data_IF_220092806501
#
_entry.id   IF_220092806501
#
_cell.length_a   1.000
_cell.length_b   1.000
_cell.length_c   1.000
_cell.angle_alpha   90.00
_cell.angle_beta   90.00
_cell.angle_gamma   90.00
#
_symmetry.space_group_name_H-M   'P 1'
#
loop_
_entity.id
_entity.type
_entity.pdbx_description
1 polymer ?
#
# COMPACT_ATOMS: atom_id res chain seq x y z
N UNK A 1 23.07 5.88 17.14
CA UNK A 1 21.87 5.30 16.75
C UNK A 1 21.17 5.98 16.24
N UNK A 2 20.74 5.79 14.91
CA UNK A 2 19.57 7.09 14.21
C UNK A 2 18.32 6.62 14.12
N UNK A 3 17.32 6.80 14.95
CA UNK A 3 16.14 6.60 14.56
C UNK A 3 15.43 7.10 13.16
N UNK A 4 15.46 6.09 12.40
CA UNK A 4 14.76 6.50 11.12
C UNK A 4 13.06 6.88 11.17
N UNK A 5 12.31 7.29 12.00
CA UNK A 5 11.59 7.89 12.63
C UNK A 5 11.66 8.74 13.09
N UNK A 6 12.27 9.80 11.98
CA UNK A 6 12.25 11.22 12.00
C UNK A 6 10.99 12.30 13.03
N UNK A 7 9.79 11.84 12.71
CA UNK A 7 8.37 12.06 14.09
C UNK A 7 8.35 11.02 15.12
N UNK A 8 7.75 10.95 16.07
CA UNK A 8 7.15 10.13 16.89
C UNK A 8 5.89 9.67 16.79
N UNK A 9 5.41 8.45 17.00
CA UNK A 9 4.02 8.06 16.79
C UNK A 9 3.71 7.01 17.43
N UNK A 10 2.30 7.15 18.26
CA UNK A 10 2.18 6.26 19.09
C UNK A 10 2.13 4.54 18.70
N UNK A 11 2.23 4.45 17.39
CA UNK A 11 1.86 3.21 16.81
C UNK A 11 3.18 2.21 16.35
N UNK A 12 4.73 3.09 16.69
CA UNK A 12 5.99 3.00 16.72
C UNK A 12 6.05 1.30 18.12
N UNK A 13 5.24 1.69 18.86
CA UNK A 13 5.52 0.96 20.25
C UNK A 13 4.48 -0.25 19.82
N UNK A 14 3.05 -0.31 19.63
CA UNK A 14 1.74 -0.59 19.94
C UNK A 14 0.69 -0.93 18.54
N UNK A 15 1.07 -0.19 17.00
CA UNK A 15 0.46 -0.53 15.87
C UNK A 15 0.70 -1.52 15.57
N UNK A 16 -1.01 -3.03 15.97
CA UNK A 16 -0.62 -3.96 15.07
C UNK A 16 -2.53 -4.08 14.85
N UNK A 17 -2.73 -5.26 14.28
CA UNK A 17 -4.01 -5.82 13.64
C UNK A 17 -4.06 -6.61 13.25
N UNK A 18 -4.98 -7.91 13.54
CA UNK A 18 -5.19 -9.04 12.97
C UNK A 18 -6.13 -9.12 11.47
N UNK A 19 -5.46 -10.09 10.29
CA UNK A 19 -6.32 -9.85 9.35
C UNK A 19 -8.03 -10.42 9.59
N UNK A 20 -8.58 -10.04 8.35
CA UNK A 20 -10.26 -10.53 8.53
C UNK A 20 -10.21 -12.16 8.15
N UNK A 21 -10.76 -13.01 8.73
CA UNK A 21 -10.77 -14.63 8.19
C UNK A 21 -11.49 -14.62 7.33
N UNK A 22 -12.39 -14.00 7.23
CA UNK A 22 -13.58 -14.07 5.90
C UNK A 22 -13.14 -13.53 4.79
N UNK A 23 -12.22 -13.09 4.15
CA UNK A 23 -11.77 -12.37 2.51
C UNK A 23 -11.69 -12.81 2.00
N UNK A 24 -11.81 -12.53 0.94
CA UNK A 24 -11.76 -13.21 -0.29
C UNK A 24 -10.83 -12.70 -1.13
N UNK A 25 -9.32 -12.06 -0.39
CA UNK A 25 -8.13 -11.98 -1.37
C UNK A 25 -7.47 -12.99 -1.22
N UNK A 26 -7.71 -14.13 0.27
CA UNK A 26 -6.12 -14.42 0.80
C UNK A 26 -5.51 -13.60 1.37
N UNK A 27 -4.94 -14.30 2.37
CA UNK A 27 -4.65 -13.90 3.68
C UNK A 27 -2.96 -13.07 3.17
N UNK A 28 -2.38 -11.85 3.82
CA UNK A 28 -1.06 -11.18 3.68
C UNK A 28 0.09 -12.58 3.56
N UNK A 29 -0.22 -13.25 4.48
CA UNK A 29 0.97 -14.35 5.33
C UNK A 29 0.84 -15.31 3.96
N UNK A 30 -0.61 -16.03 3.45
CA UNK A 30 -0.38 -16.64 2.52
C UNK A 30 0.13 -16.37 1.17
N UNK A 31 0.18 -15.01 0.83
CA UNK A 31 0.69 -14.31 -0.26
C UNK A 31 2.09 -14.03 -0.02
N UNK A 32 2.69 -14.46 1.15
CA UNK A 32 4.22 -13.99 1.28
C UNK A 32 4.72 -15.69 1.97
N UNK A 33 3.89 -16.48 1.19
CA UNK A 33 4.51 -18.03 1.36
C UNK A 33 4.34 -18.43 2.57
N UNK A 34 3.55 -18.09 3.49
CA UNK A 34 3.25 -18.64 4.51
C UNK A 34 2.13 -20.44 4.14
N UNK A 35 1.77 -21.39 4.94
CA UNK A 35 0.96 -22.00 4.41
C UNK A 35 -0.01 -21.56 4.40
N UNK A 36 -1.61 -22.62 3.96
CA UNK A 36 -2.43 -22.07 3.59
C UNK A 36 -3.48 -22.08 5.10
N UNK A 37 -4.05 -21.22 5.73
CA UNK A 37 -4.25 -21.22 7.01
C UNK A 37 -3.53 -21.28 8.26
N UNK A 38 -2.01 -20.96 8.03
CA UNK A 38 -1.43 -20.89 8.87
C UNK A 38 -1.40 -19.24 9.88
N UNK A 39 -1.55 -19.38 10.90
CA UNK A 39 -0.70 -18.19 11.91
C UNK A 39 0.72 -17.92 11.26
N UNK A 40 0.60 -16.20 10.98
CA UNK A 40 1.71 -15.67 11.04
C UNK A 40 1.55 -14.20 11.31
N UNK A 41 2.71 -13.55 11.51
CA UNK A 41 3.30 -12.61 11.59
C UNK A 41 3.97 -11.99 10.97
N UNK A 42 3.62 -11.22 10.15
CA UNK A 42 4.55 -9.91 9.56
C UNK A 42 5.03 -8.75 10.43
N UNK A 43 5.95 -8.14 10.15
CA UNK A 43 6.71 -7.35 10.35
C UNK A 43 6.52 -6.11 9.47
N UNK A 44 6.42 -5.26 9.23
CA UNK A 44 6.31 -3.98 8.24
C UNK A 44 6.95 -2.91 8.92
N UNK A 45 7.74 -2.32 8.62
CA UNK A 45 8.38 -1.16 8.75
C UNK A 45 7.62 0.48 8.25
N UNK A 46 6.68 0.59 8.96
CA UNK A 46 5.78 2.09 8.43
C UNK A 46 5.96 2.90 9.43
N UNK A 47 5.13 3.97 8.60
CA UNK A 47 4.55 4.88 9.74
C UNK A 47 3.20 5.19 9.51
N UNK A 48 2.33 5.92 10.94
CA UNK A 48 1.06 5.85 10.52
C UNK A 48 0.00 5.50 10.09
N UNK A 49 -0.71 4.81 10.08
CA UNK A 49 -1.74 4.32 8.97
C UNK A 49 -2.76 6.10 8.34
N UNK A 50 -3.04 6.08 7.41
CA UNK A 50 -3.38 7.21 7.00
C UNK A 50 -5.02 6.83 6.38
N UNK A 51 -6.03 7.13 6.82
CA UNK A 51 -7.36 7.21 6.47
C UNK A 51 -7.45 6.85 4.80
N UNK A 52 -8.32 5.74 4.16
CA UNK A 52 -8.75 6.13 2.95
C UNK A 52 -10.19 6.30 2.78
N UNK A 53 -10.78 7.43 2.73
CA UNK A 53 -12.11 7.18 2.60
C UNK A 53 -12.84 7.55 1.21
N UNK A 54 -14.00 6.43 0.78
CA UNK A 54 -14.66 6.62 -0.39
C UNK A 54 -16.27 6.01 -0.09
N UNK A 55 -17.35 6.75 0.65
CA UNK A 55 -18.26 6.75 1.02
C UNK A 55 -19.25 6.09 -0.85
N UNK A 56 -18.96 6.70 -1.66
CA UNK A 56 -19.46 6.94 -2.88
C UNK A 56 -19.57 5.86 -3.90
N UNK A 57 -18.33 5.76 -4.45
CA UNK A 57 -17.69 4.37 -5.11
C UNK A 57 -18.88 3.22 -4.93
N UNK A 58 -19.34 2.57 -6.45
CA UNK A 58 -20.53 1.58 -6.09
C UNK A 58 -19.43 0.68 -7.24
N UNK A 59 -18.68 1.28 -8.02
CA UNK A 59 -17.63 0.08 -9.33
C UNK A 59 -16.61 0.00 -8.85
N UNK A 60 -15.66 -1.12 -8.97
CA UNK A 60 -14.74 -1.74 -8.41
C UNK A 60 -13.18 -0.69 -9.35
N UNK A 61 -13.39 0.06 -10.57
CA UNK A 61 -12.76 0.89 -11.26
C UNK A 61 -12.53 1.96 -10.77
N UNK A 62 -14.10 2.44 -10.26
CA UNK A 62 -13.94 4.45 -9.04
C UNK A 62 -13.23 3.65 -7.87
N UNK A 63 -13.75 2.81 -7.67
CA UNK A 63 -13.01 2.56 -5.78
C UNK A 63 -11.64 2.57 -6.50
N UNK A 64 -10.91 1.80 -7.48
CA UNK A 64 -9.86 1.58 -7.34
C UNK A 64 -9.17 2.89 -7.86
N UNK A 65 -9.42 3.56 -8.47
CA UNK A 65 -9.38 4.51 -9.08
C UNK A 65 -9.07 6.01 -7.83
N UNK A 66 -9.57 6.15 -6.68
CA UNK A 66 -9.94 6.51 -5.74
C UNK A 66 -9.05 6.44 -4.68
N UNK A 67 -8.32 5.00 -4.47
CA UNK A 67 -7.86 4.20 -3.60
C UNK A 67 -6.20 4.78 -4.72
N UNK A 68 -6.00 4.42 -5.72
CA UNK A 68 -4.45 5.06 -6.54
C UNK A 68 -4.61 6.47 -6.42
N UNK A 69 -5.67 7.61 -6.42
CA UNK A 69 -5.11 8.75 -5.84
C UNK A 69 -4.76 8.69 -4.81
N UNK A 70 -5.05 8.25 -3.59
CA UNK A 70 -4.33 8.22 -2.00
C UNK A 70 -2.97 7.60 -2.21
N UNK A 71 -2.78 6.26 -2.69
CA UNK A 71 -1.16 5.69 -2.62
C UNK A 71 -0.66 6.64 -3.55
N UNK A 72 -0.78 7.48 -4.01
CA UNK A 72 0.31 8.40 -5.36
C UNK A 72 0.83 9.50 -4.42
N UNK A 73 0.21 9.96 -3.52
CA UNK A 73 0.69 10.74 -1.96
C UNK A 73 1.46 10.12 -1.15
N UNK A 74 1.45 9.02 -1.03
CA UNK A 74 2.32 8.56 -0.27
C UNK A 74 4.17 8.87 -0.32
N UNK A 75 4.84 9.42 0.97
CA UNK A 75 5.45 10.40 0.95
C UNK A 75 5.69 11.80 0.15
N UNK A 76 5.62 11.23 -1.02
CA UNK A 76 5.47 12.57 -1.89
C UNK A 76 4.66 11.99 -3.22
N UNK A 77 4.06 12.53 -3.90
CA UNK A 77 3.78 12.18 -5.80
C UNK A 77 4.47 12.85 -6.76
N UNK A 78 5.84 12.96 -5.87
CA UNK A 78 7.22 12.99 -7.21
C UNK A 78 7.81 11.70 -6.78
N UNK A 79 7.92 11.27 -5.69
CA UNK A 79 8.99 10.34 -5.19
C UNK A 79 8.37 8.67 -5.37
N UNK A 80 9.13 7.72 -6.29
CA UNK A 80 8.20 7.01 -6.79
C UNK A 80 9.28 5.67 -6.34
N UNK A 81 9.43 3.98 -6.71
CA UNK A 81 10.12 3.04 -6.29
C UNK A 81 10.80 2.39 -5.13
N UNK A 82 10.97 3.54 -4.22
CA UNK A 82 12.07 3.76 -3.67
C UNK A 82 11.26 3.24 -2.12
N UNK A 83 9.84 3.88 -2.37
CA UNK A 83 9.08 3.79 -0.71
C UNK A 83 7.91 2.17 -1.66
N UNK A 84 7.86 1.42 0.04
CA UNK A 84 6.95 0.13 -0.19
C UNK A 84 5.42 0.92 0.37
N UNK A 85 4.81 0.39 0.61
CA UNK A 85 3.38 0.60 1.28
C UNK A 85 2.65 -0.59 1.54
N UNK A 86 1.22 -0.34 2.42
CA UNK A 86 0.67 -1.54 2.83
C UNK A 86 -0.38 -1.15 2.45
N UNK A 87 -1.58 -1.48 1.97
CA UNK A 87 -2.93 -1.45 1.40
C UNK A 87 -3.70 -2.30 2.44
N UNK A 88 -4.39 -1.69 3.56
CA UNK A 88 -5.53 -2.62 4.46
C UNK A 88 -6.97 -2.02 4.37
N UNK A 89 -7.54 -3.16 3.28
CA UNK A 89 -8.63 -2.79 3.04
C UNK A 89 -9.75 -3.16 3.78
N UNK A 90 -10.64 -2.37 3.82
CA UNK A 90 -11.71 -2.17 5.41
C UNK A 90 -12.67 -3.39 4.35
N UNK A 91 -13.32 -4.12 5.07
CA UNK A 91 -14.59 -4.87 4.61
C UNK A 91 -15.32 -4.43 3.40
N UNK A 92 -15.78 -3.31 3.67
CA UNK A 92 -16.92 -2.73 3.01
C UNK A 92 -16.26 -2.18 1.66
N UNK A 93 -15.19 -1.78 1.07
CA UNK A 93 -14.19 -1.51 0.17
C UNK A 93 -14.23 -2.98 0.03
N UNK A 94 -13.57 -3.94 0.00
CA UNK A 94 -13.55 -5.13 -0.17
C UNK A 94 -14.63 -5.60 -1.30
N UNK A 95 -15.47 -5.83 -0.63
CA UNK A 95 -17.08 -6.45 -0.92
C UNK A 95 -17.26 -5.58 -2.41
N UNK A 96 -17.21 -4.40 -2.61
CA UNK A 96 -17.36 -4.21 -4.09
C UNK A 96 -16.19 -4.40 -4.66
N UNK A 97 -15.29 -4.92 -4.71
CA UNK A 97 -14.16 -5.59 -5.38
C UNK A 97 -14.92 -7.15 -5.43
N UNK A 98 -15.20 -7.55 -4.78
CA UNK A 98 -15.28 -9.13 -4.27
C UNK A 98 -16.68 -9.39 -5.33
N UNK A 99 -18.20 -8.45 -5.24
CA UNK A 99 -19.19 -8.55 -5.89
C UNK A 99 -18.65 -8.58 -7.65
N UNK A 100 -17.62 -7.61 -8.01
CA UNK A 100 -17.45 -7.26 -9.81
C UNK A 100 -16.27 -9.15 -9.69
N UNK A 101 -16.18 -9.97 -8.77
CA UNK A 101 -15.38 -10.97 -9.26
C UNK A 101 -14.01 -10.69 -9.18
N UNK A 102 -13.25 -9.57 -8.94
CA UNK A 102 -12.01 -8.98 -8.31
C UNK A 102 -11.29 -9.78 -7.64
N UNK A 103 -10.24 -10.44 -7.66
CA UNK A 103 -9.23 -10.95 -6.52
C UNK A 103 -7.89 -10.10 -6.64
N UNK A 104 -7.33 -10.94 -5.64
CA UNK A 104 -5.99 -9.77 -5.09
C UNK A 104 -5.19 -9.64 -6.14
N UNK A 105 -4.79 -10.21 -7.37
CA UNK A 105 -3.26 -10.39 -8.87
C UNK A 105 -4.01 -9.59 -9.00
N UNK A 106 -5.67 -9.14 -9.58
CA UNK A 106 -5.97 -8.09 -10.62
C UNK A 106 -6.70 -6.89 -9.49
N UNK A 107 -7.07 -6.93 -8.66
CA UNK A 107 -6.75 -5.78 -7.92
C UNK A 107 -5.34 -4.79 -7.68
N UNK A 108 -4.30 -5.63 -7.85
CA UNK A 108 -2.83 -5.03 -7.40
C UNK A 108 -2.38 -4.37 -8.70
N UNK A 109 -3.34 -5.46 -10.14
CA UNK A 109 -2.19 -5.45 -11.39
C UNK A 109 -3.22 -3.82 -11.34
N UNK A 110 -4.34 -3.53 -11.14
CA UNK A 110 -5.57 -2.19 -11.56
C UNK A 110 -4.99 -0.96 -11.09
N UNK A 111 -4.28 -1.27 -9.90
CA UNK A 111 -3.67 -0.36 -9.04
C UNK A 111 -2.66 0.29 -9.67
N UNK A 112 -1.24 -0.72 -9.78
CA UNK A 112 -0.22 -0.73 -10.67
C UNK A 112 -0.36 0.15 -12.07
N UNK A 113 -1.78 -0.25 -13.14
CA UNK A 113 -1.75 0.23 -14.26
C UNK A 113 -1.87 2.17 -13.59
N UNK A 114 -3.06 2.20 -12.65
CA UNK A 114 -3.69 3.45 -12.33
C UNK A 114 -2.05 4.60 -11.75
N UNK A 115 -1.21 3.87 -11.22
CA UNK A 115 0.11 4.45 -10.64
C UNK A 115 1.06 4.59 -11.56
N UNK A 116 0.59 4.40 -13.09
CA UNK A 116 1.92 4.48 -13.91
C UNK A 116 1.94 6.08 -13.67
N UNK A 117 3.47 6.72 -13.62
CA UNK A 117 2.78 8.60 -13.54
C UNK A 117 3.92 8.98 -14.68
N UNK A 118 3.68 9.90 -14.95
CA UNK A 118 4.36 10.42 -16.40
C UNK A 118 5.62 11.25 -15.74
N UNK A 119 6.80 10.72 -16.27
CA UNK A 119 8.03 11.50 -16.05
C UNK A 119 8.48 12.97 -15.96
N UNK A 120 7.54 13.78 -17.05
CA UNK A 120 7.10 14.96 -16.91
C UNK A 120 6.42 15.20 -15.46
N UNK A 121 5.80 14.55 -15.35
CA UNK A 121 4.89 15.34 -13.69
C UNK A 121 6.09 15.08 -12.24
N UNK A 122 7.16 13.93 -12.52
CA UNK A 122 7.78 13.45 -11.60
C UNK A 122 9.46 14.08 -11.20
N UNK A 123 10.03 14.80 -12.80
CA UNK A 123 11.00 15.47 -12.53
C UNK A 123 11.43 16.33 -12.11
N UNK A 124 12.09 16.99 -11.11
CA UNK A 124 12.40 18.16 -10.22
C UNK A 124 12.54 19.12 -11.01
N UNK A 125 11.87 20.31 -10.05
CA UNK A 125 11.21 21.56 -10.79
C UNK A 125 9.74 21.47 -11.52
N UNK A 126 9.25 20.45 -11.86
CA UNK A 126 7.63 19.84 -12.51
C UNK A 126 6.81 20.78 -11.32
N UNK A 127 6.28 21.51 -11.82
CA UNK A 127 4.78 21.95 -10.89
C UNK A 127 5.56 22.69 -9.53
N UNK A 128 6.38 23.77 -10.00
CA UNK A 128 7.21 24.49 -9.07
C UNK A 128 7.57 23.48 -7.70
N UNK A 129 8.00 22.43 -7.77
CA UNK A 129 8.35 21.68 -6.79
C UNK A 129 9.84 21.18 -6.89
N UNK A 130 10.46 21.57 -5.93
CA UNK A 130 11.73 21.18 -6.22
C UNK A 130 12.34 19.65 -6.51
N UNK A 131 11.67 18.96 -5.08
CA UNK A 131 12.00 17.50 -5.19
C UNK A 131 11.50 16.88 -6.40
N UNK A 132 12.18 15.75 -6.72
CA UNK A 132 11.62 14.98 -8.04
C UNK A 132 12.80 14.01 -8.46
N UNK A 133 12.61 13.46 -9.60
CA UNK A 133 13.15 12.56 -10.09
C UNK A 133 14.18 13.04 -11.01
N UNK A 134 15.52 12.77 -11.09
CA UNK A 134 16.29 13.75 -12.50
C UNK A 134 16.18 13.56 -13.98
N UNK A 135 15.98 15.16 -14.59
CA UNK A 135 15.57 15.49 -15.85
C UNK A 135 15.46 14.05 -16.85
N UNK A 136 16.40 13.30 -16.82
CA UNK A 136 16.83 11.83 -17.83
C UNK A 136 15.57 11.38 -17.82
N UNK A 137 15.12 11.44 -16.78
CA UNK A 137 13.54 10.20 -16.78
C UNK A 137 12.56 11.01 -17.35
N UNK A 138 12.28 12.48 -17.89
CA UNK A 138 11.17 13.21 -18.31
C UNK A 138 10.59 12.53 -19.57
N UNK A 139 11.07 11.55 -20.06
CA UNK A 139 10.48 10.84 -21.36
C UNK A 139 9.86 9.24 -21.08
N UNK A 140 10.43 8.68 -19.51
CA UNK A 140 9.64 7.82 -19.14
C UNK A 140 8.35 7.93 -18.34
N UNK A 141 7.77 6.74 -18.09
CA UNK A 141 6.68 6.54 -17.28
C UNK A 141 7.45 5.43 -16.44
N UNK A 142 6.86 6.04 -15.16
CA UNK A 142 7.40 4.96 -14.15
C UNK A 142 6.17 4.75 -13.27
N UNK A 143 6.27 3.34 -12.35
CA UNK A 143 5.35 3.10 -11.45
C UNK A 143 5.59 3.72 -9.53
N UNK A 144 3.96 3.51 -9.55
CA UNK A 144 4.65 4.46 -7.96
C UNK A 144 5.15 3.49 -7.15
N UNK A 145 4.95 2.10 -7.31
CA UNK A 145 5.91 1.37 -6.39
C UNK A 145 6.97 0.34 -7.90
N UNK A 146 7.69 -0.41 -6.58
CA UNK A 146 8.18 -1.50 -7.48
C UNK A 146 7.89 -2.31 -7.56
N UNK A 147 8.05 -3.25 -8.45
CA UNK A 147 7.42 -4.76 -8.58
C UNK A 147 7.41 -5.77 -7.14
N UNK A 148 6.15 -5.57 -6.37
CA UNK A 148 6.20 -6.21 -4.86
C UNK A 148 6.24 -5.42 -3.93
N UNK A 149 6.31 -4.06 -4.39
CA UNK A 149 6.44 -2.98 -3.00
C UNK A 149 4.98 -2.52 -2.57
N UNK A 150 3.88 -2.94 -3.33
CA UNK A 150 2.27 -2.71 -2.74
C UNK A 150 1.84 -3.59 -1.88
N UNK A 151 2.09 -4.06 -0.65
CA UNK A 151 1.23 -4.88 0.35
C UNK A 151 -0.22 -4.53 0.45
N UNK A 152 -1.12 -5.88 0.29
CA UNK A 152 -2.44 -5.85 0.31
C UNK A 152 -2.63 -7.09 1.86
N UNK A 153 -3.17 -6.35 2.52
CA UNK A 153 -3.70 -6.95 3.60
C UNK A 153 -5.60 -6.54 3.52
N UNK A 154 -6.33 -7.47 4.48
CA UNK A 154 -7.54 -7.03 4.85
C UNK A 154 -7.90 -7.39 6.19
N UNK A 155 -8.60 -5.86 6.96
CA UNK A 155 -8.39 -6.02 7.99
C UNK A 155 -9.84 -4.70 8.34
N UNK A 156 -9.99 -4.39 9.90
CA UNK A 156 -11.04 -3.94 10.37
C UNK A 156 -12.39 -4.06 10.50
N UNK A 157 -13.29 -3.50 11.28
CA UNK A 157 -14.29 -3.80 11.53
C UNK A 157 -15.86 -3.29 10.10
N UNK A 158 -16.94 -3.38 10.46
CA UNK A 158 -17.61 -3.11 9.58
C UNK A 158 -18.65 -1.69 10.54
N UNK A 159 -17.54 -0.22 10.03
CA UNK A 159 -17.77 0.94 10.31
C UNK A 159 -18.11 1.86 9.37
N UNK A 160 -17.90 1.68 8.28
CA UNK A 160 -18.30 2.29 6.86
C UNK A 160 -16.92 2.44 5.58
N UNK A 161 -17.31 2.59 4.81
CA UNK A 161 -16.30 2.50 3.52
C UNK A 161 -15.12 3.39 3.16
N UNK A 162 -14.11 2.60 4.44
CA UNK A 162 -13.24 3.11 4.63
C UNK A 162 -11.90 2.19 4.75
N UNK A 163 -10.93 2.29 4.46
CA UNK A 163 -9.65 1.74 4.22
C UNK A 163 -8.04 1.98 4.67
N UNK A 164 -7.14 1.52 4.92
CA UNK A 164 -6.09 2.42 5.57
C UNK A 164 -4.73 2.12 4.37
N UNK A 165 -3.82 3.26 4.60
CA UNK A 165 -2.82 3.41 3.67
C UNK A 165 -1.28 3.48 4.51
N UNK A 166 -0.67 2.33 4.54
CA UNK A 166 0.63 2.45 5.84
C UNK A 166 1.73 2.43 5.05
N UNK A 167 2.14 3.55 5.12
CA UNK A 167 3.35 4.03 4.45
C UNK A 167 4.93 3.33 4.97
N UNK A 168 5.52 2.60 3.73
CA UNK A 168 6.70 1.94 4.32
C UNK A 168 7.98 3.26 4.13
N UNK A 169 9.19 2.58 4.94
CA UNK A 169 10.16 3.19 4.49
C UNK A 169 10.79 2.56 3.27
N UNK A 170 12.28 3.66 3.02
CA UNK A 170 13.30 3.14 2.11
C UNK A 170 12.91 1.38 1.55
N UNK A 171 12.88 1.06 0.44
CA UNK A 171 13.19 -0.78 0.95
C UNK A 171 14.61 -1.38 0.11
N UNK A 172 15.18 -2.74 0.30
CA UNK A 172 15.48 -3.70 -0.33
C UNK A 172 17.16 -3.40 0.65
N UNK A 173 18.07 -3.28 0.50
CA UNK A 173 19.73 -2.71 0.78
C UNK A 173 19.74 -1.69 1.33
N UNK A 174 19.09 -0.36 1.28
CA UNK A 174 19.13 0.88 1.56
C UNK A 174 18.13 1.26 2.95
N UNK A 175 16.77 0.02 2.89
CA UNK A 175 16.08 0.53 4.08
C UNK A 175 16.06 -0.82 4.70
N UNK A 176 14.06 -1.29 4.67
CA UNK A 176 13.73 -2.35 5.69
C UNK A 176 12.77 -3.13 4.26
N UNK A 177 12.98 -4.65 4.87
CA UNK A 177 12.31 -5.42 4.15
C UNK A 177 11.27 -6.07 4.91
N UNK A 178 10.01 -6.05 4.69
CA UNK A 178 8.91 -6.33 5.18
C UNK A 178 9.19 -8.48 5.47
N UNK A 179 8.84 -8.84 7.22
CA UNK A 179 9.47 -10.38 7.26
C UNK A 179 7.76 -10.67 7.99
N UNK A 180 7.60 -11.76 7.11
CA UNK A 180 6.65 -13.06 7.76
C UNK A 180 7.25 -14.61 8.36
N UNK A 181 6.51 -14.28 9.18
CA UNK A 181 6.94 -15.70 10.42
C UNK A 181 5.98 -16.44 10.83
N UNK A 182 5.59 -17.26 10.56
CA UNK A 182 4.80 -18.54 10.98
C UNK A 182 5.07 -18.35 12.87
N UNK A 183 3.69 -18.64 13.25
CA UNK A 183 4.08 -18.78 14.87
C UNK A 183 3.85 -20.14 14.95
N UNK A 184 5.15 -20.64 15.80
CA UNK A 184 5.43 -21.69 15.75
C UNK A 184 5.31 -22.17 17.98
N UNK A 185 4.74 -23.23 17.90
CA UNK A 185 4.58 -23.60 19.53
C UNK A 185 5.92 -24.59 19.74
#
# INVERSE_FOLDING_TARGET
>A
EVDRATHGNPGKLSFCFAEHSKWSFGSLAESRGAAPGADAVTVFAGEGPRCVVDQLSRTPESLASSIAACLRTLHSPKLVLVFDAMLVLGPEHARVFTYAGWDRERLLAELDQRLQIPGTELVRGAAGIAEGMPAAFAAHTLPKFRAGGLLLAGAGGAAGLFSAIIGGWANADIGSQPVTREVRT
#
